data_IF_879331570373
#
_entry.id   IF_879331570373
#
_cell.length_a   1.000
_cell.length_b   1.000
_cell.length_c   1.000
_cell.angle_alpha   90.00
_cell.angle_beta   90.00
_cell.angle_gamma   90.00
#
_symmetry.space_group_name_H-M   'P 1'
#
loop_
_entity.id
_entity.type
_entity.pdbx_description
1 polymer ?
#
# COMPACT_ATOMS: atom_id res chain seq x y z
N UNK A 1 17.14 15.96 -43.25
CA UNK A 1 15.93 17.31 -43.75
C UNK A 1 14.55 16.58 -42.68
N UNK A 2 13.85 15.03 -43.15
CA UNK A 2 12.71 14.95 -42.39
C UNK A 2 12.60 14.67 -41.26
N UNK A 3 13.53 14.57 -39.88
CA UNK A 3 13.65 14.37 -38.66
C UNK A 3 13.63 15.57 -38.22
N UNK A 4 14.22 16.62 -38.53
CA UNK A 4 14.38 18.40 -37.95
C UNK A 4 13.10 18.55 -38.45
N UNK A 5 12.23 18.92 -39.23
CA UNK A 5 11.09 18.71 -39.71
C UNK A 5 9.63 18.26 -38.93
N UNK A 6 10.11 17.07 -38.46
CA UNK A 6 9.13 16.06 -37.42
C UNK A 6 9.25 17.05 -36.64
N UNK A 7 10.80 17.45 -35.47
CA UNK A 7 10.60 17.65 -34.33
C UNK A 7 10.22 18.96 -34.15
N UNK A 8 10.78 19.58 -35.04
CA UNK A 8 10.29 21.13 -34.91
C UNK A 8 8.44 21.32 -35.06
N UNK A 9 8.05 20.33 -36.04
CA UNK A 9 6.36 20.23 -35.90
C UNK A 9 5.52 19.50 -34.48
N UNK A 10 6.63 18.63 -33.99
CA UNK A 10 6.16 18.44 -32.69
C UNK A 10 6.13 19.17 -31.72
N UNK A 11 6.95 19.67 -31.57
CA UNK A 11 7.83 20.78 -30.72
C UNK A 11 6.82 22.20 -30.81
N UNK A 12 5.81 22.40 -32.03
CA UNK A 12 5.01 23.43 -32.16
C UNK A 12 3.40 22.89 -31.55
N UNK A 13 3.66 21.41 -32.11
CA UNK A 13 2.19 20.96 -31.16
C UNK A 13 2.09 21.11 -29.90
N UNK A 14 3.33 20.24 -29.22
CA UNK A 14 3.41 20.65 -27.86
C UNK A 14 2.94 21.88 -27.18
N UNK A 15 3.66 22.80 -27.89
CA UNK A 15 3.36 24.51 -27.74
C UNK A 15 1.99 24.69 -27.57
N UNK A 16 1.41 24.63 -28.88
CA UNK A 16 0.29 25.12 -28.76
C UNK A 16 -0.85 24.50 -27.91
N UNK A 17 -0.23 22.90 -27.34
CA UNK A 17 -1.12 22.21 -26.22
C UNK A 17 -1.32 22.77 -24.62
N UNK A 18 0.13 23.35 -24.83
CA UNK A 18 0.49 23.83 -23.30
C UNK A 18 -0.28 25.24 -23.19
N UNK A 19 -0.51 25.66 -24.20
CA UNK A 19 -0.63 26.99 -24.11
C UNK A 19 -2.67 27.03 -24.04
N UNK A 20 -3.10 25.60 -24.73
CA UNK A 20 -4.60 25.65 -24.83
C UNK A 20 -4.56 25.46 -23.63
N UNK A 21 -4.11 24.37 -22.64
CA UNK A 21 -4.14 24.02 -21.32
C UNK A 21 -4.33 25.29 -20.32
N UNK A 22 -3.30 25.83 -20.54
CA UNK A 22 -2.67 27.13 -19.74
C UNK A 22 -4.17 28.31 -20.32
N UNK A 23 -5.31 28.17 -21.12
CA UNK A 23 -5.92 29.13 -21.38
C UNK A 23 -7.39 28.60 -20.60
N UNK A 24 -7.39 26.92 -20.78
CA UNK A 24 -8.46 26.32 -20.65
C UNK A 24 -8.80 26.35 -18.98
N UNK A 25 -7.47 26.74 -17.96
CA UNK A 25 -7.42 26.86 -16.42
C UNK A 25 -8.37 28.21 -16.47
N UNK A 26 -7.44 28.82 -16.90
CA UNK A 26 -7.45 30.11 -16.75
C UNK A 26 -9.18 31.03 -16.88
N UNK A 27 -9.70 30.02 -17.73
CA UNK A 27 -11.49 30.54 -18.10
C UNK A 27 -11.74 29.34 -17.55
N UNK A 28 -11.40 28.22 -16.62
CA UNK A 28 -12.08 28.09 -15.70
C UNK A 28 -12.69 28.93 -14.57
N UNK A 29 -10.93 28.73 -14.15
CA UNK A 29 -11.14 29.69 -12.29
C UNK A 29 -12.08 31.20 -12.86
N UNK A 30 -12.04 32.45 -13.97
CA UNK A 30 -12.48 33.35 -14.36
C UNK A 30 -13.74 32.76 -13.84
N UNK A 31 -14.61 31.70 -14.48
CA UNK A 31 -15.61 31.33 -14.22
C UNK A 31 -16.32 31.02 -13.21
N UNK A 32 -15.52 30.95 -11.88
CA UNK A 32 -15.75 30.43 -10.37
C UNK A 32 -15.50 29.01 -10.27
N UNK A 33 -15.10 28.05 -11.02
CA UNK A 33 -14.84 26.74 -10.88
C UNK A 33 -13.89 26.77 -9.38
N UNK A 34 -14.14 25.75 -8.84
CA UNK A 34 -13.86 25.11 -7.69
C UNK A 34 -11.99 25.10 -8.32
N UNK A 35 -11.17 25.29 -7.81
CA UNK A 35 -9.49 25.26 -8.07
C UNK A 35 -8.81 23.72 -7.97
N UNK A 36 -9.97 23.16 -7.33
CA UNK A 36 -9.06 21.36 -7.05
C UNK A 36 -9.63 20.81 -8.43
N UNK A 37 -10.70 21.27 -8.34
CA UNK A 37 -11.57 19.99 -9.68
C UNK A 37 -10.95 20.38 -10.74
N UNK A 38 -10.46 22.03 -10.96
CA UNK A 38 -9.71 22.25 -11.88
C UNK A 38 -8.31 21.43 -11.82
N UNK A 39 -8.16 21.40 -11.29
CA UNK A 39 -6.58 20.74 -10.83
C UNK A 39 -6.78 19.20 -11.39
N UNK A 40 -7.55 18.75 -10.51
CA UNK A 40 -7.75 17.20 -10.65
C UNK A 40 -8.54 16.93 -12.31
N UNK A 41 -9.05 17.88 -12.92
CA UNK A 41 -9.40 17.67 -14.45
C UNK A 41 -8.10 17.59 -15.06
N UNK A 42 -7.17 18.62 -15.10
CA UNK A 42 -5.84 18.66 -15.80
C UNK A 42 -4.83 17.33 -15.36
N UNK A 43 -4.56 16.81 -14.31
CA UNK A 43 -3.68 16.03 -13.47
C UNK A 43 -4.16 14.66 -14.15
N UNK A 44 -5.23 13.98 -14.13
CA UNK A 44 -5.77 13.46 -14.97
C UNK A 44 -6.67 12.52 -13.84
N UNK A 45 -6.71 12.82 -12.26
CA UNK A 45 -7.08 12.46 -11.29
C UNK A 45 -8.68 11.91 -12.10
N UNK A 46 -8.88 10.66 -12.18
CA UNK A 46 -10.12 10.21 -12.70
C UNK A 46 -10.20 9.97 -11.24
N UNK A 47 -12.11 10.73 -10.55
CA UNK A 47 -12.56 10.42 -9.10
C UNK A 47 -12.55 9.04 -9.10
N UNK A 48 -12.06 8.02 -7.67
CA UNK A 48 -11.92 6.84 -7.54
C UNK A 48 -13.57 7.07 -7.99
N UNK A 49 -13.49 5.57 -9.11
CA UNK A 49 -15.18 5.19 -9.25
C UNK A 49 -15.90 4.92 -8.19
N UNK A 50 -17.07 5.34 -7.77
CA UNK A 50 -17.75 4.76 -6.24
C UNK A 50 -17.39 3.41 -6.29
N UNK A 51 -17.35 3.20 -5.00
CA UNK A 51 -17.19 1.79 -4.90
C UNK A 51 -18.65 1.21 -4.24
N UNK A 52 -18.95 0.29 -5.91
CA UNK A 52 -20.55 -0.36 -5.72
C UNK A 52 -20.39 -2.01 -5.63
N UNK A 53 -20.80 -2.18 -4.55
CA UNK A 53 -21.02 -3.70 -4.99
C UNK A 53 -22.34 -4.10 -4.48
N UNK A 54 -22.43 -5.75 -4.91
CA UNK A 54 -23.92 -6.51 -5.09
C UNK A 54 -24.14 -7.53 -4.01
N UNK A 55 -25.19 -7.87 -3.16
CA UNK A 55 -25.01 -9.22 -2.23
C UNK A 55 -25.61 -9.92 -3.24
N UNK A 56 -25.63 -11.17 -2.60
CA UNK A 56 -26.09 -12.61 -3.56
C UNK A 56 -26.91 -12.61 -4.15
N UNK A 57 -28.15 -11.15 -4.07
CA UNK A 57 -29.52 -11.38 -4.42
C UNK A 57 -29.24 -10.60 -5.58
N UNK A 58 -28.08 -9.83 -5.97
CA UNK A 58 -28.41 -8.90 -6.95
C UNK A 58 -28.32 -7.18 -7.03
N UNK A 59 -28.87 -7.15 -5.62
CA UNK A 59 -28.89 -5.74 -5.03
C UNK A 59 -27.68 -5.11 -4.75
N UNK A 60 -27.98 -3.73 -5.11
CA UNK A 60 -26.71 -2.87 -4.43
C UNK A 60 -26.88 -2.75 -2.68
N UNK A 61 -25.53 -3.21 -2.10
CA UNK A 61 -25.29 -2.70 -0.91
C UNK A 61 -24.94 -0.94 -0.88
N UNK A 62 -25.83 -0.18 0.07
CA UNK A 62 -25.37 0.87 0.21
C UNK A 62 -24.49 1.23 1.30
N UNK A 63 -24.76 0.91 2.24
CA UNK A 63 -23.71 1.11 3.57
C UNK A 63 -22.33 0.74 3.59
N UNK A 64 -21.76 1.55 3.82
CA UNK A 64 -19.79 1.20 3.66
C UNK A 64 -19.54 0.16 4.77
N UNK A 65 -19.94 0.07 5.65
CA UNK A 65 -19.61 -0.90 6.78
C UNK A 65 -19.82 -2.34 6.19
N UNK A 66 -21.32 -2.58 5.80
CA UNK A 66 -22.04 -3.58 5.23
C UNK A 66 -21.05 -4.11 3.93
N UNK A 67 -20.31 -3.11 3.18
CA UNK A 67 -19.48 -3.66 1.86
C UNK A 67 -18.18 -3.56 2.35
N UNK A 68 -17.35 -3.27 3.31
CA UNK A 68 -16.64 -3.67 4.71
C UNK A 68 -16.16 -4.90 4.93
N UNK A 69 -17.38 -5.14 5.63
CA UNK A 69 -17.58 -6.75 6.09
C UNK A 69 -18.06 -7.98 5.37
N UNK A 70 -18.39 -7.71 4.11
CA UNK A 70 -18.54 -8.71 2.67
C UNK A 70 -17.28 -9.01 2.17
N UNK A 71 -16.69 -7.56 2.00
CA UNK A 71 -15.23 -8.12 1.07
C UNK A 71 -14.11 -8.73 2.33
N UNK A 72 -14.44 -8.28 3.58
CA UNK A 72 -13.45 -8.92 4.52
C UNK A 72 -13.62 -11.15 4.62
N UNK A 73 -15.15 -11.46 4.95
CA UNK A 73 -15.43 -12.19 5.19
C UNK A 73 -15.65 -13.23 3.17
N UNK A 74 -15.40 -12.49 2.68
CA UNK A 74 -15.00 -12.68 1.01
C UNK A 74 -13.42 -13.09 1.41
N UNK A 75 -12.21 -12.06 1.53
CA UNK A 75 -11.44 -12.83 1.45
C UNK A 75 -10.61 -13.52 2.44
N UNK A 76 -11.12 -13.58 3.79
CA UNK A 76 -11.18 -14.65 4.85
C UNK A 76 -11.67 -16.12 4.63
N UNK A 77 -12.83 -16.33 3.64
CA UNK A 77 -13.01 -17.78 3.45
C UNK A 77 -12.17 -18.13 2.26
N UNK A 78 -11.99 -16.97 1.06
CA UNK A 78 -11.29 -17.36 -0.19
C UNK A 78 -9.88 -17.84 0.44
N UNK A 79 -9.30 -17.65 1.82
CA UNK A 79 -8.20 -18.03 2.30
C UNK A 79 -8.07 -19.29 3.31
N UNK A 80 -9.64 -19.44 3.61
CA UNK A 80 -9.65 -21.03 4.27
C UNK A 80 -9.95 -21.74 3.25
N UNK A 81 -10.66 -21.72 2.11
CA UNK A 81 -11.33 -22.47 1.48
C UNK A 81 -9.88 -23.01 0.74
N UNK A 82 -8.49 -22.08 0.04
CA UNK A 82 -7.32 -22.33 -0.23
C UNK A 82 -6.79 -23.31 0.42
N UNK A 83 -6.67 -23.40 1.72
CA UNK A 83 -6.06 -23.53 3.11
C UNK A 83 -6.12 -25.30 2.82
N UNK A 84 -8.26 -25.62 3.49
CA UNK A 84 -8.70 -26.61 3.42
C UNK A 84 -8.17 -27.82 1.80
N UNK A 85 -8.21 -26.78 1.22
CA UNK A 85 -7.64 -27.75 -0.16
C UNK A 85 -5.98 -28.24 -0.11
N UNK A 86 -5.37 -27.22 0.56
CA UNK A 86 -4.01 -28.07 0.73
C UNK A 86 -3.64 -29.20 1.84
N UNK A 87 -4.56 -29.17 2.99
CA UNK A 87 -4.75 -29.68 4.03
C UNK A 87 -5.28 -30.79 3.85
N UNK A 88 -5.64 -31.54 2.30
CA UNK A 88 -6.48 -32.60 1.81
C UNK A 88 -5.32 -33.32 0.77
N UNK A 89 -3.92 -32.28 0.54
CA UNK A 89 -3.05 -33.06 -0.36
C UNK A 89 -2.59 -33.86 0.86
N UNK A 90 -1.92 -34.96 0.44
CA UNK A 90 -1.14 -35.63 1.22
C UNK A 90 0.17 -35.34 0.33
N UNK A 91 1.04 -34.17 1.33
CA UNK A 91 2.03 -33.64 1.20
C UNK A 91 3.08 -34.94 1.55
N UNK A 92 3.63 -35.72 0.48
CA UNK A 92 4.80 -36.69 0.33
C UNK A 92 5.72 -35.96 1.38
N UNK A 93 6.23 -35.67 2.72
CA UNK A 93 7.08 -35.41 3.50
C UNK A 93 8.09 -35.92 3.00
N UNK A 94 8.71 -35.25 1.42
CA UNK A 94 10.11 -35.20 1.28
C UNK A 94 10.87 -34.85 2.48
N UNK A 95 11.50 -36.22 3.40
CA UNK A 95 12.27 -35.59 4.73
C UNK A 95 13.13 -34.70 3.91
N UNK A 96 13.39 -33.05 4.73
CA UNK A 96 14.03 -32.38 3.92
C UNK A 96 15.28 -32.40 5.09
N UNK A 97 16.45 -33.53 3.95
CA UNK A 97 17.68 -33.81 4.33
C UNK A 97 18.25 -32.62 4.35
N UNK A 98 18.49 -31.78 5.87
CA UNK A 98 18.96 -30.81 6.32
C UNK A 98 18.40 -30.34 7.77
N UNK A 99 18.53 -31.30 8.81
CA UNK A 99 18.76 -30.81 10.06
C UNK A 99 19.85 -31.31 10.16
N UNK A 100 21.22 -30.46 9.60
CA UNK A 100 22.14 -29.47 10.88
C UNK A 100 22.18 -29.41 11.98
N UNK A 101 22.42 -30.11 12.91
CA UNK A 101 22.32 -29.94 14.13
C UNK A 101 23.03 -28.32 14.21
N UNK A 102 22.98 -26.90 13.72
CA UNK A 102 23.21 -25.82 14.08
C UNK A 102 23.07 -25.99 15.70
N UNK A 103 24.36 -25.90 16.27
CA UNK A 103 24.23 -25.84 17.42
C UNK A 103 24.16 -24.43 18.15
N UNK A 104 24.29 -23.66 17.15
CA UNK A 104 24.57 -22.04 17.29
C UNK A 104 23.18 -21.12 17.95
N UNK A 105 22.94 -20.89 18.81
CA UNK A 105 21.60 -20.01 19.23
C UNK A 105 21.85 -18.79 18.30
N UNK A 106 20.70 -18.63 17.39
CA UNK A 106 20.59 -17.38 16.70
C UNK A 106 20.26 -16.42 17.73
N UNK A 107 20.71 -15.25 17.12
CA UNK A 107 20.24 -14.21 18.14
C UNK A 107 20.12 -12.58 17.37
N UNK A 108 19.58 -11.66 17.56
CA UNK A 108 19.34 -10.77 16.19
C UNK A 108 20.27 -9.63 17.30
N UNK A 109 21.08 -8.91 16.17
CA UNK A 109 21.75 -7.96 16.88
C UNK A 109 21.63 -6.57 17.14
N UNK A 110 21.78 -6.10 18.11
CA UNK A 110 20.71 -4.78 18.41
C UNK A 110 20.69 -3.37 17.21
N UNK A 111 19.77 -2.83 17.09
CA UNK A 111 19.88 -1.55 15.95
C UNK A 111 20.31 -1.00 16.40
N UNK A 112 20.83 0.62 15.43
CA UNK A 112 21.40 1.82 16.22
C UNK A 112 20.71 2.75 15.80
N UNK A 113 20.12 4.13 16.61
CA UNK A 113 19.54 5.12 16.20
C UNK A 113 19.89 5.66 14.90
N UNK A 114 20.96 5.15 14.21
CA UNK A 114 21.49 5.35 12.61
C UNK A 114 20.76 4.14 11.40
N UNK A 115 20.67 3.24 11.86
CA UNK A 115 19.92 2.58 11.10
C UNK A 115 18.77 2.36 10.92
N UNK A 116 17.98 2.77 12.36
CA UNK A 116 16.77 3.37 12.00
C UNK A 116 16.34 4.73 11.34
N UNK A 117 17.00 5.54 11.15
CA UNK A 117 17.17 6.82 10.67
C UNK A 117 17.01 6.41 8.76
N UNK A 118 18.36 5.42 8.72
CA UNK A 118 18.01 4.68 7.15
C UNK A 118 17.45 4.41 7.20
N UNK A 119 16.33 3.16 7.73
CA UNK A 119 15.14 2.77 7.38
C UNK A 119 13.76 3.12 6.68
N UNK A 120 13.89 4.35 7.40
CA UNK A 120 12.68 5.62 7.73
C UNK A 120 13.11 5.89 6.50
N UNK A 121 14.38 6.71 6.49
CA UNK A 121 14.85 7.73 5.01
C UNK A 121 14.61 6.91 3.64
N UNK A 122 14.83 5.56 3.62
CA UNK A 122 14.59 4.23 2.37
C UNK A 122 13.39 4.52 2.19
N UNK A 123 11.92 4.47 3.12
CA UNK A 123 10.53 4.04 3.09
C UNK A 123 10.33 5.49 1.58
N UNK A 124 9.29 5.01 0.97
CA UNK A 124 8.85 6.27 0.21
C UNK A 124 7.88 7.19 0.71
N UNK A 125 7.81 7.97 0.96
CA UNK A 125 7.24 8.87 1.25
C UNK A 125 5.24 8.82 0.59
N UNK A 126 4.45 8.43 1.37
CA UNK A 126 3.50 8.47 1.13
C UNK A 126 2.05 8.65 2.70
N UNK A 127 0.89 8.71 2.09
CA UNK A 127 -0.12 9.10 2.80
C UNK A 127 -0.84 8.26 3.14
N UNK A 128 -0.14 6.65 2.75
CA UNK A 128 -0.86 5.50 3.46
C UNK A 128 -0.15 5.20 4.55
N UNK A 129 -1.53 4.92 5.19
CA UNK A 129 -1.70 4.07 6.67
C UNK A 129 -1.67 2.83 7.14
N UNK A 130 -1.13 2.30 7.58
CA UNK A 130 -2.26 1.22 8.99
C UNK A 130 -3.21 1.65 9.05
N UNK A 131 -3.80 0.28 10.60
CA UNK A 131 -4.88 1.32 11.60
C UNK A 131 -4.46 2.10 12.21
N UNK A 132 -3.01 2.42 13.34
CA UNK A 132 -2.36 3.39 13.39
C UNK A 132 -2.78 4.77 12.83
N UNK A 133 -3.36 5.36 11.90
CA UNK A 133 -2.95 6.23 10.85
C UNK A 133 -1.42 6.96 10.87
N UNK A 134 -0.73 6.39 11.55
CA UNK A 134 0.49 6.67 11.11
C UNK A 134 1.11 6.46 9.65
N UNK A 135 1.36 7.58 8.38
CA UNK A 135 2.07 7.60 7.74
C UNK A 135 3.46 8.00 7.52
N UNK A 136 3.82 7.80 6.52
CA UNK A 136 5.84 8.18 6.29
C UNK A 136 5.69 9.22 5.86
N UNK A 137 4.92 10.55 5.54
CA UNK A 137 4.81 11.75 5.24
C UNK A 137 4.44 12.76 6.54
N UNK A 138 3.86 12.33 7.78
CA UNK A 138 4.28 12.70 8.88
C UNK A 138 5.83 12.34 9.59
N UNK A 139 5.71 11.54 9.41
CA UNK A 139 7.19 10.93 10.12
C UNK A 139 8.74 11.30 9.74
N UNK A 140 8.40 11.31 8.44
CA UNK A 140 9.81 11.59 7.81
C UNK A 140 10.23 13.43 8.30
N UNK A 141 9.76 14.36 8.47
CA UNK A 141 9.93 15.26 9.41
C UNK A 141 10.88 15.52 10.43
N UNK A 142 9.83 14.36 11.09
CA UNK A 142 10.65 14.25 12.85
C UNK A 142 11.43 13.21 12.72
N UNK A 143 11.99 12.47 11.99
CA UNK A 143 12.76 11.48 11.90
C UNK A 143 13.86 11.52 12.80
N UNK A 144 15.06 12.46 13.18
CA UNK A 144 15.86 12.73 14.27
C UNK A 144 15.18 12.38 15.56
N UNK A 145 14.24 13.05 15.76
CA UNK A 145 13.38 13.33 16.92
C UNK A 145 12.63 12.05 17.48
N UNK A 146 12.23 10.83 16.22
CA UNK A 146 11.66 9.75 16.98
C UNK A 146 12.36 8.72 16.99
N UNK A 147 14.07 8.52 16.10
CA UNK A 147 14.66 7.32 15.68
C UNK A 147 14.68 6.74 17.26
N UNK A 148 15.40 7.24 18.33
CA UNK A 148 16.12 7.16 19.74
C UNK A 148 14.60 6.19 19.98
N UNK A 149 13.61 6.67 20.07
CA UNK A 149 12.53 6.09 20.94
C UNK A 149 11.88 4.49 19.83
N UNK A 150 12.14 4.43 18.43
CA UNK A 150 11.72 3.59 17.81
C UNK A 150 12.71 2.60 17.84
N UNK A 151 14.07 2.77 17.91
CA UNK A 151 15.15 1.85 18.11
C UNK A 151 15.03 1.37 19.48
N UNK A 152 14.97 1.53 20.28
CA UNK A 152 14.53 0.82 21.81
C UNK A 152 13.38 0.26 21.54
N UNK A 153 12.48 0.71 20.86
CA UNK A 153 11.18 -0.30 20.76
C UNK A 153 11.47 -1.69 20.16
N UNK A 154 12.78 -1.58 18.69
CA UNK A 154 12.71 -2.59 17.44
C UNK A 154 13.40 -3.52 18.55
N UNK A 155 14.77 -3.07 19.04
CA UNK A 155 15.44 -3.99 19.83
C UNK A 155 14.70 -4.50 20.88
N UNK A 156 13.79 -3.73 22.10
CA UNK A 156 13.36 -4.84 22.56
C UNK A 156 12.18 -5.85 21.84
N UNK A 157 11.58 -5.69 20.94
CA UNK A 157 10.75 -6.67 20.17
C UNK A 157 11.95 -7.43 19.84
N UNK A 158 13.31 -7.32 19.40
CA UNK A 158 14.10 -8.54 18.70
C UNK A 158 14.73 -9.53 20.27
N UNK A 159 14.69 -8.09 21.19
CA UNK A 159 15.74 -9.33 22.37
C UNK A 159 14.90 -10.19 22.71
N UNK A 160 13.16 -10.05 23.37
CA UNK A 160 12.19 -10.95 23.88
C UNK A 160 12.29 -11.65 22.82
N UNK A 161 12.23 -11.77 21.02
CA UNK A 161 10.89 -12.21 20.34
C UNK A 161 10.04 -12.66 20.24
N UNK A 162 9.38 -11.12 20.71
CA UNK A 162 7.74 -10.48 20.46
C UNK A 162 7.91 -9.36 19.76
N UNK A 163 7.30 -10.02 18.64
CA UNK A 163 6.12 -9.12 17.90
C UNK A 163 5.13 -7.97 18.42
N UNK A 164 4.90 -6.64 18.74
CA UNK A 164 3.87 -6.49 19.53
C UNK A 164 2.14 -6.68 18.92
N UNK A 165 1.44 -7.29 19.44
CA UNK A 165 -0.10 -7.20 19.18
C UNK A 165 -0.50 -6.22 18.49
N UNK A 166 -0.22 -5.05 18.95
CA UNK A 166 -1.01 -3.61 18.06
C UNK A 166 -0.34 -3.35 16.82
N UNK A 167 0.91 -4.13 16.37
CA UNK A 167 1.26 -4.16 14.89
C UNK A 167 1.31 -5.21 13.94
N UNK A 168 0.02 -6.33 14.39
CA UNK A 168 -0.71 -7.31 13.70
C UNK A 168 -1.90 -7.12 13.03
N UNK A 169 -2.02 -6.16 13.83
CA UNK A 169 -3.58 -5.62 13.00
C UNK A 169 -3.59 -4.96 11.44
N UNK A 170 -3.81 -5.14 10.64
CA UNK A 170 -3.82 -4.67 9.34
C UNK A 170 -4.88 -4.45 9.18
N UNK A 171 -4.88 -3.06 8.55
CA UNK A 171 -6.43 -2.36 7.34
C UNK A 171 -6.16 -3.14 6.24
N UNK A 172 -7.30 -3.47 5.83
CA UNK A 172 -7.31 -3.75 4.51
C UNK A 172 -7.95 -2.82 3.26
N UNK A 173 -7.17 -3.09 2.29
CA UNK A 173 -7.74 -1.88 1.48
C UNK A 173 -8.12 -2.65 0.20
N UNK A 174 -9.51 -2.98 -0.87
CA UNK A 174 -9.63 -3.38 -1.68
C UNK A 174 -9.61 -2.89 -2.85
N UNK A 175 -8.12 -2.80 -3.82
CA UNK A 175 -7.84 -2.77 -5.30
C UNK A 175 -8.58 -3.04 -6.06
N UNK A 176 -9.03 -2.45 -6.70
CA UNK A 176 -9.92 -3.47 -8.32
C UNK A 176 -8.67 -4.16 -9.49
N UNK A 177 -8.82 -4.99 -9.84
CA UNK A 177 -7.88 -5.68 -10.32
C UNK A 177 -7.74 -5.29 -12.09
N UNK A 178 -8.01 -4.32 -12.47
CA UNK A 178 -8.55 -3.69 -13.98
C UNK A 178 -8.97 -4.52 -15.19
N UNK A 179 -9.65 -5.58 -14.62
CA UNK A 179 -11.14 -6.61 -15.20
C UNK A 179 -12.15 -7.06 -14.48
N UNK A 180 -12.94 -7.55 -15.29
CA UNK A 180 -13.84 -7.89 -14.39
C UNK A 180 -15.26 -6.95 -14.10
N UNK A 181 -16.45 -7.50 -13.58
CA UNK A 181 -17.55 -6.39 -13.04
C UNK A 181 -16.59 -6.24 -11.79
N UNK A 182 -17.01 -4.50 -11.34
CA UNK A 182 -16.89 -3.56 -10.63
C UNK A 182 -17.58 -3.87 -9.37
N UNK A 183 -18.75 -4.72 -9.46
CA UNK A 183 -19.73 -5.24 -8.54
C UNK A 183 -19.18 -6.61 -7.98
N UNK A 184 -18.80 -7.32 -8.55
CA UNK A 184 -18.09 -8.38 -8.14
C UNK A 184 -16.93 -8.18 -7.29
N UNK A 185 -17.12 -8.84 -5.88
CA UNK A 185 -16.30 -9.04 -5.01
C UNK A 185 -14.69 -9.97 -5.57
N UNK A 186 -15.05 -10.35 -6.38
CA UNK A 186 -13.71 -11.71 -7.47
C UNK A 186 -13.06 -10.30 -8.02
N UNK A 187 -13.23 -8.90 -8.44
CA UNK A 187 -13.00 -8.01 -9.40
C UNK A 187 -11.73 -7.67 -8.47
N UNK A 188 -11.91 -7.50 -7.08
CA UNK A 188 -10.60 -7.08 -6.29
C UNK A 188 -9.44 -7.69 -5.66
N UNK A 189 -8.40 -6.88 -5.10
CA UNK A 189 -7.38 -7.97 -4.67
C UNK A 189 -7.37 -7.08 -3.06
N UNK A 190 -7.16 -7.86 -2.09
CA UNK A 190 -6.83 -7.29 -0.91
C UNK A 190 -5.42 -6.62 -0.51
N UNK A 191 -5.08 -5.55 -0.45
CA UNK A 191 -3.62 -5.18 0.35
C UNK A 191 -3.87 -4.66 1.52
N UNK A 192 -2.90 -5.49 2.13
CA UNK A 192 -2.86 -4.72 3.78
C UNK A 192 -1.98 -3.60 4.02
N UNK A 193 -2.72 -2.88 4.73
CA UNK A 193 -1.74 -1.99 5.15
C UNK A 193 -1.42 -2.00 6.49
N UNK A 194 0.22 -2.49 6.81
CA UNK A 194 0.68 -2.89 7.95
C UNK A 194 0.79 -1.05 9.08
N UNK A 195 0.85 -1.30 10.02
CA UNK A 195 1.28 -0.23 10.88
C UNK A 195 3.01 0.04 10.46
N UNK A 196 2.65 1.59 10.48
CA UNK A 196 4.27 1.66 10.14
C UNK A 196 5.63 1.46 11.13
N UNK A 197 5.34 1.42 12.23
CA UNK A 197 6.70 0.83 13.12
C UNK A 197 6.64 -0.97 13.34
N UNK A 198 5.89 -1.23 13.21
CA UNK A 198 5.56 -3.25 12.33
C UNK A 198 6.32 -3.04 11.43
N UNK A 199 6.30 -2.71 10.38
CA UNK A 199 7.53 -2.29 9.38
C UNK A 199 8.86 -1.95 9.56
N UNK A 200 8.67 -1.28 10.23
CA UNK A 200 10.31 -0.77 11.07
C UNK A 200 10.80 -2.28 11.19
N UNK A 201 10.29 -3.27 12.43
CA UNK A 201 10.52 -4.39 13.41
C UNK A 201 10.93 -5.53 12.11
N UNK A 202 9.81 -5.81 11.29
CA UNK A 202 10.13 -6.56 10.05
C UNK A 202 11.34 -6.27 9.42
N UNK A 203 11.35 -4.86 8.59
CA UNK A 203 12.70 -4.23 8.22
C UNK A 203 14.09 -4.78 9.03
N UNK A 204 14.27 -4.41 10.11
CA UNK A 204 14.97 -4.82 11.03
C UNK A 204 15.76 -6.25 10.94
N UNK A 205 14.54 -7.22 11.01
CA UNK A 205 14.35 -8.23 11.58
C UNK A 205 14.97 -9.05 10.02
N UNK A 206 14.64 -8.38 9.00
CA UNK A 206 15.32 -9.23 7.52
C UNK A 206 16.57 -8.50 7.22
N UNK A 207 17.03 -8.11 8.01
CA UNK A 207 18.69 -7.35 7.65
C UNK A 207 19.91 -8.84 7.93
N UNK A 208 19.12 -9.62 8.84
CA UNK A 208 19.77 -10.70 9.27
C UNK A 208 19.64 -11.94 8.69
#
# INVERSE_FOLDING_TARGET
VQREKYKTLRNRVISSLRLDRKRSVTDSLSRGENPWHVADRILGKKRNPEFHLKNEEGKFIEDDKTKADVMNDFFVTKVQRLRARIDGLEIKNEETKGSGNYGGKFSFKSVTVNDVKNILKRMKRSRSCGIDGISTEYIKPVIKEIAPAIADLINSSLSEGVFPQCFKLAKIVCIYKGKGDRTDKNSYRPVSNLPLLGKCIEVAAARW
#
